data_IF_756137961772
#
_entry.id   IF_756137961772
#
_cell.length_a   1.000
_cell.length_b   1.000
_cell.length_c   1.000
_cell.angle_alpha   90.00
_cell.angle_beta   90.00
_cell.angle_gamma   90.00
#
_symmetry.space_group_name_H-M   'P 1'
#
loop_
_entity.id
_entity.type
_entity.pdbx_description
1 polymer ?
#
# COMPACT_ATOMS: atom_id res chain seq x y z
N UNK A 1 6.57 3.60 32.84
CA UNK A 1 6.05 1.70 32.36
C UNK A 1 5.03 1.38 32.11
N UNK A 2 5.13 1.32 30.14
CA UNK A 2 4.33 0.71 29.34
C UNK A 2 3.97 -0.46 29.57
N UNK A 3 2.98 -1.20 30.59
CA UNK A 3 2.48 -2.55 29.81
C UNK A 3 2.49 -3.18 28.35
N UNK A 4 3.42 -3.66 27.98
CA UNK A 4 2.97 -4.25 26.67
C UNK A 4 2.42 -5.08 26.97
N UNK A 5 0.91 -5.49 26.44
CA UNK A 5 -0.21 -5.79 26.45
C UNK A 5 0.30 -6.79 24.95
N UNK A 6 0.92 -7.87 25.14
CA UNK A 6 1.06 -9.39 24.70
C UNK A 6 -0.24 -9.06 23.86
N UNK A 7 -0.44 -8.96 22.74
CA UNK A 7 -1.94 -9.37 21.79
C UNK A 7 -1.66 -11.04 21.58
N UNK A 8 -2.56 -12.17 21.34
CA UNK A 8 -2.78 -13.18 21.46
C UNK A 8 -2.42 -12.89 19.94
N UNK A 9 -2.37 -14.10 18.85
CA UNK A 9 -2.67 -14.32 17.87
C UNK A 9 -4.03 -14.53 16.94
N UNK A 10 -5.38 -14.99 18.07
CA UNK A 10 -6.59 -14.88 17.88
C UNK A 10 -7.25 -13.69 18.23
N UNK A 11 -6.89 -12.83 19.26
CA UNK A 11 -7.01 -11.34 19.21
C UNK A 11 -6.74 -10.18 17.91
N UNK A 12 -5.39 -10.83 17.41
CA UNK A 12 -4.59 -9.86 16.24
C UNK A 12 -5.58 -10.32 15.11
N UNK A 13 -5.88 -11.61 14.51
CA UNK A 13 -6.80 -11.96 13.38
C UNK A 13 -8.27 -11.14 13.42
N UNK A 14 -8.76 -11.39 14.83
CA UNK A 14 -10.09 -10.53 14.50
C UNK A 14 -9.77 -9.31 14.96
N UNK A 15 -9.03 -8.06 15.02
CA UNK A 15 -8.42 -6.97 14.74
C UNK A 15 -8.39 -6.61 13.48
N UNK A 16 -7.36 -7.73 12.75
CA UNK A 16 -7.49 -7.72 11.16
C UNK A 16 -8.71 -8.24 10.09
N UNK A 17 -9.72 -9.52 10.74
CA UNK A 17 -10.87 -8.95 10.35
C UNK A 17 -11.97 -8.20 10.29
N UNK A 18 -11.85 -7.60 11.72
CA UNK A 18 -12.70 -6.56 11.61
C UNK A 18 -12.52 -4.85 11.37
N UNK A 19 -10.97 -4.58 11.25
CA UNK A 19 -10.63 -3.30 10.68
C UNK A 19 -9.96 -3.41 9.57
N UNK A 20 -9.39 -4.47 8.73
CA UNK A 20 -8.87 -4.13 7.69
C UNK A 20 -7.15 -3.59 7.97
N UNK A 21 -6.56 -3.68 9.14
CA UNK A 21 -5.64 -3.42 9.68
C UNK A 21 -5.50 -3.29 11.35
N UNK A 22 -3.97 -3.62 12.04
CA UNK A 22 -3.53 -3.13 12.94
C UNK A 22 -2.16 -2.75 13.19
N UNK A 23 -2.09 -2.30 14.35
CA UNK A 23 -0.90 -1.20 14.63
C UNK A 23 -0.56 -1.37 15.80
N UNK A 24 0.67 -2.17 16.15
CA UNK A 24 1.40 -2.85 17.38
C UNK A 24 2.87 -2.31 17.78
N UNK A 25 3.06 -2.18 19.13
CA UNK A 25 4.81 -2.45 19.56
C UNK A 25 4.97 -3.70 19.30
N UNK A 26 5.96 -4.15 18.70
CA UNK A 26 6.71 -5.16 18.70
C UNK A 26 5.95 -6.47 19.43
N UNK A 27 5.29 -6.80 18.59
CA UNK A 27 4.36 -8.22 19.48
C UNK A 27 4.94 -9.80 19.35
N UNK A 28 6.23 -9.81 18.76
CA UNK A 28 6.22 -11.31 18.81
C UNK A 28 7.86 -11.07 18.71
N UNK A 29 8.47 -9.75 19.36
CA UNK A 29 10.02 -9.63 19.01
C UNK A 29 10.96 -9.82 17.97
N UNK A 30 11.60 -10.62 17.84
CA UNK A 30 12.63 -10.77 16.64
C UNK A 30 11.80 -11.94 15.88
N UNK A 31 10.44 -12.27 16.15
CA UNK A 31 9.83 -13.72 15.15
C UNK A 31 8.42 -12.53 15.12
N UNK A 32 8.54 -11.73 14.45
CA UNK A 32 7.45 -10.87 14.07
C UNK A 32 6.85 -11.09 12.96
N UNK A 33 8.34 -11.68 11.73
CA UNK A 33 7.61 -12.15 10.61
C UNK A 33 6.73 -13.49 10.70
N UNK A 34 6.98 -14.49 11.32
CA UNK A 34 6.52 -15.40 11.80
C UNK A 34 5.43 -15.08 12.09
N UNK A 35 4.92 -14.45 13.03
CA UNK A 35 3.81 -13.92 13.89
C UNK A 35 2.73 -13.26 12.87
N UNK A 36 3.05 -12.60 12.10
CA UNK A 36 2.52 -12.10 10.73
C UNK A 36 2.31 -13.35 9.93
N UNK A 37 2.81 -13.95 9.70
CA UNK A 37 2.27 -14.91 8.72
C UNK A 37 1.36 -16.41 9.66
N UNK A 38 1.80 -16.16 11.02
CA UNK A 38 0.57 -16.93 11.88
C UNK A 38 -0.82 -16.01 12.11
N UNK A 39 -0.83 -15.00 12.01
CA UNK A 39 -1.93 -13.89 11.62
C UNK A 39 -2.70 -13.82 10.94
N UNK A 40 -1.72 -13.86 9.82
CA UNK A 40 -2.64 -13.43 8.21
C UNK A 40 -2.87 -14.68 7.19
N UNK A 41 -1.86 -15.73 7.68
CA UNK A 41 -2.15 -17.23 6.96
C UNK A 41 -1.51 -17.19 5.93
N UNK A 42 -0.72 -16.00 5.43
CA UNK A 42 -0.28 -15.83 4.13
C UNK A 42 1.05 -16.08 4.56
N UNK A 43 1.64 -16.18 2.58
CA UNK A 43 2.89 -16.52 2.32
C UNK A 43 3.48 -15.31 2.47
N UNK A 44 5.00 -14.58 2.42
CA UNK A 44 5.41 -13.45 2.18
C UNK A 44 6.05 -13.28 0.59
N UNK A 45 6.12 -12.36 -0.32
CA UNK A 45 6.67 -12.53 -1.37
C UNK A 45 7.47 -11.33 -1.44
N UNK A 46 8.47 -12.14 -2.80
CA UNK A 46 9.93 -11.74 -2.92
C UNK A 46 9.29 -10.24 -3.75
N UNK A 47 10.30 -9.48 -3.02
CA UNK A 47 10.14 -8.17 -3.76
C UNK A 47 10.72 -7.47 -5.35
N UNK A 48 10.65 -6.59 -5.57
CA UNK A 48 11.33 -6.69 -7.09
C UNK A 48 13.37 -6.19 -6.45
N UNK A 49 13.67 -6.22 -5.07
CA UNK A 49 15.45 -6.39 -5.23
C UNK A 49 15.30 -7.54 -4.92
N UNK A 50 14.76 -8.73 -5.05
CA UNK A 50 14.54 -9.73 -4.73
C UNK A 50 14.91 -10.33 -3.04
N UNK A 51 14.29 -9.49 -2.34
CA UNK A 51 14.88 -10.04 -0.86
C UNK A 51 13.06 -10.02 -0.38
N UNK A 52 12.42 -10.99 0.61
CA UNK A 52 11.18 -10.75 0.89
C UNK A 52 11.37 -9.18 1.71
N UNK A 53 12.24 -8.92 2.44
CA UNK A 53 12.22 -7.51 3.54
C UNK A 53 13.02 -6.41 2.67
N UNK A 54 12.45 -5.43 2.02
CA UNK A 54 12.91 -4.17 1.56
C UNK A 54 12.67 -3.18 2.58
N UNK A 55 14.41 -2.99 2.59
CA UNK A 55 14.52 -1.61 3.61
C UNK A 55 14.05 -0.30 2.56
N UNK A 56 13.27 0.56 3.44
CA UNK A 56 12.67 1.88 2.92
C UNK A 56 13.84 2.65 3.30
N UNK A 57 15.12 3.31 2.37
CA UNK A 57 15.52 4.27 3.08
C UNK A 57 16.05 5.14 1.93
N UNK A 58 15.75 6.70 2.00
CA UNK A 58 16.16 7.54 1.32
C UNK A 58 17.03 7.58 0.62
N UNK A 59 16.65 7.78 -0.48
CA UNK A 59 17.31 7.97 -2.37
C UNK A 59 17.14 9.47 -3.19
N UNK A 60 18.83 9.74 -2.98
CA UNK A 60 18.93 10.67 -3.52
C UNK A 60 18.35 10.95 -4.98
N UNK A 61 17.98 9.98 -5.78
CA UNK A 61 17.51 9.77 -7.00
C UNK A 61 15.74 10.11 -7.16
N UNK A 62 15.11 9.79 -5.22
CA UNK A 62 13.57 10.01 -5.13
C UNK A 62 13.65 11.55 -4.94
N UNK A 63 14.50 12.57 -4.34
CA UNK A 63 13.96 13.45 -4.11
C UNK A 63 13.15 14.20 -5.51
N UNK A 64 12.27 15.01 -4.81
CA UNK A 64 10.80 15.74 -5.59
C UNK A 64 9.77 14.95 -5.95
N UNK A 65 9.83 13.42 -6.18
CA UNK A 65 8.96 12.53 -6.49
C UNK A 65 8.15 12.29 -5.19
N UNK A 66 6.93 11.50 -5.77
CA UNK A 66 6.32 10.59 -5.11
C UNK A 66 6.34 9.56 -4.76
N UNK A 67 7.49 8.90 -3.84
CA UNK A 67 8.56 7.86 -3.71
C UNK A 67 8.68 7.69 -2.35
N UNK A 68 8.55 6.06 -1.51
CA UNK A 68 8.82 5.63 -0.35
C UNK A 68 10.30 5.89 0.05
N UNK A 69 11.11 6.41 -0.84
CA UNK A 69 12.00 6.85 -0.42
C UNK A 69 12.69 8.47 -0.86
N UNK A 70 11.56 9.11 -1.02
CA UNK A 70 11.92 10.59 -1.08
C UNK A 70 11.89 11.03 0.30
N UNK A 71 12.40 12.64 -0.03
CA UNK A 71 12.24 13.24 1.50
C UNK A 71 11.37 14.36 1.21
N UNK A 72 10.74 14.44 2.52
CA UNK A 72 9.51 15.84 2.50
C UNK A 72 8.19 15.57 1.16
N UNK A 73 8.40 15.17 0.56
CA UNK A 73 6.73 15.54 -0.42
C UNK A 73 5.92 14.32 0.12
N UNK A 74 6.20 12.82 0.65
CA UNK A 74 5.48 11.81 0.86
C UNK A 74 4.97 11.17 -0.74
N UNK A 75 4.56 10.13 0.06
CA UNK A 75 3.77 8.86 -0.94
C UNK A 75 2.69 9.00 -0.96
N UNK A 76 1.93 9.26 -2.57
CA UNK A 76 0.67 9.79 -3.07
C UNK A 76 -0.47 7.92 -2.71
N UNK A 77 -1.51 8.45 -2.20
CA UNK A 77 -2.37 7.16 -2.12
C UNK A 77 -2.29 6.21 -3.14
N UNK A 78 -2.01 5.09 -2.72
CA UNK A 78 -2.22 3.74 -3.82
C UNK A 78 -2.22 2.31 -3.21
N UNK A 79 -2.77 1.23 -3.72
CA UNK A 79 -2.67 0.19 -3.32
C UNK A 79 -1.20 -0.54 -4.02
N UNK A 80 -0.60 -1.89 -3.33
CA UNK A 80 0.69 -2.31 -3.81
C UNK A 80 0.40 -2.88 -4.67
N UNK A 81 1.17 -3.03 -5.14
CA UNK A 81 1.15 -4.04 -7.09
C UNK A 81 0.33 -3.61 -7.72
N UNK A 82 -0.50 -2.47 -7.91
CA UNK A 82 -1.93 -2.12 -8.69
C UNK A 82 -1.68 -3.14 -10.30
N UNK A 83 -0.69 -3.38 -10.69
CA UNK A 83 -0.42 -3.72 -11.66
C UNK A 83 -0.09 -5.21 -12.38
N UNK A 84 -0.30 -6.19 -10.47
CA UNK A 84 -0.44 -7.85 -11.08
C UNK A 84 -1.44 -8.15 -10.93
N UNK A 85 -2.15 -9.44 -11.73
CA UNK A 85 -3.05 -9.84 -11.88
C UNK A 85 -4.01 -10.28 -10.39
N UNK A 86 -2.82 -10.56 -9.36
CA UNK A 86 -3.55 -11.06 -8.56
C UNK A 86 -2.49 -10.18 -7.19
N UNK A 87 -3.09 -8.88 -6.85
CA UNK A 87 -2.23 -8.40 -6.15
C UNK A 87 -1.73 -8.56 -4.53
N UNK A 88 -0.95 -8.49 -3.82
CA UNK A 88 -1.09 -8.59 -2.38
C UNK A 88 -2.04 -8.82 -1.54
N UNK A 89 -2.58 -9.33 -0.67
CA UNK A 89 -3.82 -9.67 0.42
C UNK A 89 -3.32 -8.46 1.59
N UNK A 90 -2.14 -8.26 1.88
CA UNK A 90 -1.38 -7.75 3.15
C UNK A 90 -0.20 -6.87 2.88
N UNK A 91 -0.16 -5.97 3.54
CA UNK A 91 1.10 -4.86 3.43
C UNK A 91 1.58 -4.69 5.09
N UNK A 92 2.93 -5.23 5.32
CA UNK A 92 3.19 -5.00 6.46
C UNK A 92 4.21 -3.48 6.27
N UNK A 93 4.32 -2.64 7.40
CA UNK A 93 5.51 -1.87 7.61
C UNK A 93 5.80 -2.01 9.10
N UNK A 94 7.18 -2.01 9.14
CA UNK A 94 8.07 -2.09 10.00
C UNK A 94 9.49 -0.69 10.77
N UNK A 95 8.65 0.13 11.39
CA UNK A 95 9.69 1.19 11.58
C UNK A 95 10.62 0.74 12.39
N UNK A 96 11.90 0.78 12.23
CA UNK A 96 12.76 0.28 12.41
C UNK A 96 13.44 1.46 13.63
N UNK A 97 13.43 2.72 12.63
CA UNK A 97 14.28 3.67 13.51
C UNK A 97 12.78 5.27 13.31
N UNK A 98 12.27 5.84 14.17
CA UNK A 98 11.46 6.80 14.01
C UNK A 98 11.96 8.08 13.55
N UNK A 99 11.38 8.66 12.71
CA UNK A 99 11.99 9.78 11.92
C UNK A 99 12.17 10.68 13.23
N UNK A 100 13.41 11.44 13.47
CA UNK A 100 13.67 12.39 14.65
C UNK A 100 12.95 13.91 14.73
N UNK A 101 11.48 14.20 13.07
CA UNK A 101 11.64 15.65 13.36
C UNK A 101 10.24 15.62 12.78
N UNK A 102 9.40 13.95 13.26
CA UNK A 102 8.11 13.65 13.02
C UNK A 102 7.43 13.54 12.13
N UNK A 103 8.39 12.78 11.31
CA UNK A 103 8.25 12.25 9.63
C UNK A 103 7.66 11.25 9.88
N UNK A 104 7.53 10.59 8.29
CA UNK A 104 7.38 9.21 8.22
C UNK A 104 6.15 8.57 9.03
N UNK A 105 4.77 9.61 8.97
CA UNK A 105 3.16 8.68 9.05
C UNK A 105 2.64 8.40 8.10
N UNK A 106 2.07 6.92 8.56
CA UNK A 106 1.23 6.08 7.94
C UNK A 106 -0.07 6.68 7.51
N UNK A 107 -0.45 7.20 6.18
CA UNK A 107 -2.14 7.64 5.85
C UNK A 107 -2.62 6.29 5.62
N UNK A 108 -3.62 5.88 6.57
CA UNK A 108 -5.19 4.67 6.03
C UNK A 108 -6.04 5.01 5.27
N UNK A 109 -7.01 4.13 4.44
CA UNK A 109 -8.18 4.57 4.60
C UNK A 109 -8.71 3.35 4.29
N UNK A 110 -9.83 3.33 4.09
CA UNK A 110 -10.57 1.84 4.19
C UNK A 110 -11.81 1.78 3.15
N UNK A 111 -11.91 1.40 2.24
CA UNK A 111 -11.99 1.25 0.56
C UNK A 111 -13.83 1.74 0.65
N UNK A 112 -14.50 0.76 1.50
CA UNK A 112 -15.81 0.50 2.20
C UNK A 112 -16.00 2.14 2.79
N UNK A 113 -15.16 2.48 3.70
CA UNK A 113 -15.32 4.02 4.05
C UNK A 113 -16.02 4.75 3.00
N UNK A 114 -14.71 4.81 1.90
CA UNK A 114 -14.23 5.61 0.52
C UNK A 114 -15.83 5.48 0.01
N UNK A 115 -15.77 4.02 -0.45
CA UNK A 115 -17.12 4.33 -1.28
C UNK A 115 -18.58 4.98 -1.09
N UNK A 116 -18.97 5.26 0.28
CA UNK A 116 -19.97 6.02 0.52
C UNK A 116 -19.49 7.64 0.21
N UNK A 117 -18.43 8.12 -0.25
CA UNK A 117 -18.54 9.18 -0.51
C UNK A 117 -18.64 8.96 -2.46
N UNK A 118 -18.50 8.13 -3.28
CA UNK A 118 -19.13 8.07 -4.60
C UNK A 118 -20.35 7.98 -5.42
N UNK A 119 -20.94 8.06 -5.98
CA UNK A 119 -21.91 8.04 -6.41
C UNK A 119 -22.08 6.50 -7.13
N UNK A 120 -23.38 5.96 -7.64
CA UNK A 120 -23.67 4.91 -8.18
C UNK A 120 -22.86 5.20 -9.51
N UNK A 121 -22.86 5.57 -10.27
CA UNK A 121 -22.37 6.23 -11.38
C UNK A 121 -20.87 5.94 -11.83
N UNK A 122 -20.26 6.53 -10.29
CA UNK A 122 -19.07 6.60 -10.55
C UNK A 122 -18.12 4.98 -9.95
N UNK A 123 -19.05 4.50 -8.80
CA UNK A 123 -19.00 3.23 -8.30
C UNK A 123 -19.04 2.07 -9.74
N UNK A 124 -19.93 2.56 -10.68
CA UNK A 124 -19.94 1.60 -12.12
C UNK A 124 -19.06 1.65 -13.01
N UNK A 125 -18.10 3.04 -12.85
CA UNK A 125 -17.12 3.26 -13.79
C UNK A 125 -15.74 2.52 -13.38
N UNK A 126 -15.74 2.42 -11.86
CA UNK A 126 -14.45 1.74 -10.63
C UNK A 126 -14.64 0.73 -11.50
N UNK A 127 -15.77 -0.26 -11.49
CA UNK A 127 -15.92 -1.35 -11.57
C UNK A 127 -15.92 -1.52 -13.17
N UNK A 128 -16.31 -0.76 -13.83
CA UNK A 128 -16.42 -1.32 -15.79
C UNK A 128 -15.08 -0.74 -16.72
N UNK A 129 -14.78 0.55 -15.91
CA UNK A 129 -13.60 1.07 -16.42
C UNK A 129 -12.52 0.50 -16.31
N UNK A 130 -11.68 0.05 -18.04
CA UNK A 130 -10.19 -0.50 -17.74
C UNK A 130 -9.51 0.32 -17.34
N UNK A 131 -8.76 0.64 -16.59
CA UNK A 131 -7.11 1.44 -15.84
C UNK A 131 -5.63 0.96 -16.19
N UNK A 132 -5.16 1.71 -17.22
CA UNK A 132 -3.97 1.15 -17.18
C UNK A 132 -2.99 1.07 -15.80
N UNK A 133 -2.30 0.35 -15.24
CA UNK A 133 -1.60 0.22 -13.99
C UNK A 133 0.03 -0.44 -14.77
N UNK A 134 1.12 0.19 -13.91
CA UNK A 134 2.26 -0.40 -14.36
C UNK A 134 3.42 -0.26 -13.21
N UNK A 135 4.23 -1.43 -13.10
CA UNK A 135 5.17 -1.45 -12.29
C UNK A 135 6.28 -0.53 -12.72
N UNK A 136 7.01 -0.11 -11.29
CA UNK A 136 8.35 0.76 -10.65
C UNK A 136 9.15 0.51 -12.13
N UNK A 137 9.86 -0.51 -12.33
CA UNK A 137 10.54 -0.61 -13.51
C UNK A 137 9.79 -0.90 -15.45
N UNK A 138 8.76 -0.57 -15.48
CA UNK A 138 7.62 -0.48 -16.44
C UNK A 138 7.79 -2.12 -17.42
N UNK A 139 8.50 -3.01 -16.37
CA UNK A 139 8.83 -4.40 -16.75
C UNK A 139 7.02 -5.25 -17.23
N UNK A 140 6.30 -4.81 -16.08
CA UNK A 140 4.95 -5.28 -16.30
C UNK A 140 3.99 -4.20 -15.77
N UNK A 141 2.28 -4.32 -16.49
CA UNK A 141 1.74 -3.82 -17.07
C UNK A 141 0.26 -4.53 -17.06
N UNK A 142 -0.90 -3.77 -16.32
CA UNK A 142 -2.18 -4.09 -16.90
C UNK A 142 -3.31 -3.42 -17.24
N UNK A 143 -4.24 -4.11 -17.64
CA UNK A 143 -5.58 -2.94 -17.93
C UNK A 143 -6.49 -3.98 -17.08
N UNK A 144 -7.10 -2.98 -15.80
CA UNK A 144 -7.98 -3.62 -14.98
C UNK A 144 -8.85 -2.51 -14.57
N UNK A 145 -10.35 -2.80 -14.14
CA UNK A 145 -10.86 -1.95 -13.35
C UNK A 145 -9.90 -1.38 -12.06
N UNK A 146 -10.35 -0.47 -11.58
CA UNK A 146 -10.08 -0.07 -9.86
C UNK A 146 -10.58 -0.65 -8.82
N UNK A 147 -11.92 -1.35 -9.15
CA UNK A 147 -12.83 -2.12 -8.66
C UNK A 147 -13.22 -3.22 -8.94
N UNK A 148 -13.05 -4.36 -8.73
CA UNK A 148 -13.48 -5.82 -9.12
C UNK A 148 -13.84 -6.58 -8.02
N UNK A 149 -15.43 -6.61 -7.71
CA UNK A 149 -16.48 -6.88 -6.98
C UNK A 149 -16.51 -8.12 -6.87
N UNK A 150 -16.18 -9.07 -7.45
CA UNK A 150 -16.01 -10.78 -7.06
C UNK A 150 -15.12 -11.13 -6.89
N UNK A 151 -13.87 -10.08 -7.01
CA UNK A 151 -12.70 -10.78 -6.59
C UNK A 151 -12.00 -9.58 -5.30
N UNK A 152 -12.86 -9.05 -4.80
CA UNK A 152 -12.64 -8.39 -3.80
C UNK A 152 -11.26 -7.15 -4.18
N UNK A 153 -10.89 -6.79 -5.33
CA UNK A 153 -9.86 -6.52 -5.35
C UNK A 153 -9.73 -5.00 -5.43
N UNK A 154 -9.45 -4.21 -5.04
CA UNK A 154 -9.18 -2.43 -5.22
C UNK A 154 -7.67 -2.36 -6.30
N UNK A 155 -7.55 -1.21 -7.05
CA UNK A 155 -6.10 -0.95 -7.55
C UNK A 155 -6.50 0.77 -7.99
N UNK A 156 -5.60 1.18 -7.37
CA UNK A 156 -5.80 2.65 -7.18
C UNK A 156 -3.95 2.94 -7.30
N UNK A 157 -3.38 3.79 -8.10
CA UNK A 157 -2.36 4.44 -7.98
C UNK A 157 -2.61 5.85 -8.61
N UNK A 158 -2.39 7.11 -7.34
CA UNK A 158 -2.50 8.21 -7.71
C UNK A 158 -1.41 8.79 -8.90
N UNK A 159 -0.40 8.27 -8.78
CA UNK A 159 0.96 8.52 -9.42
C UNK A 159 0.34 7.95 -11.13
N UNK A 160 0.30 6.79 -11.22
CA UNK A 160 -0.17 6.00 -12.02
C UNK A 160 -1.13 6.37 -13.08
N UNK A 161 -2.77 6.59 -12.85
CA UNK A 161 -3.76 7.29 -12.73
C UNK A 161 -3.44 8.38 -13.31
N UNK A 162 -2.84 9.36 -12.60
CA UNK A 162 -2.69 10.98 -12.60
C UNK A 162 -1.75 11.01 -13.96
N UNK A 163 -0.47 10.88 -13.43
CA UNK A 163 0.67 10.76 -13.99
C UNK A 163 1.18 9.92 -14.95
N UNK A 164 0.27 8.73 -15.26
CA UNK A 164 1.16 7.96 -16.18
C UNK A 164 2.95 7.36 -15.83
N UNK A 165 3.32 7.45 -14.39
CA UNK A 165 4.13 7.23 -13.92
C UNK A 165 4.33 6.48 -13.11
N UNK A 166 5.70 5.72 -12.63
CA UNK A 166 5.23 5.11 -11.06
C UNK A 166 5.69 6.15 -10.01
N UNK A 167 6.63 6.94 -10.25
CA UNK A 167 7.65 8.15 -8.71
C UNK A 167 7.30 9.32 -9.34
N UNK A 168 6.25 9.62 -10.37
CA UNK A 168 6.36 11.42 -10.94
C UNK A 168 7.08 12.26 -9.74
N UNK A 169 7.64 13.61 -10.20
CA UNK A 169 7.55 14.58 -9.43
C UNK A 169 6.02 15.09 -9.82
N UNK A 170 5.76 15.46 -8.73
CA UNK A 170 4.86 16.23 -8.04
C UNK A 170 4.80 17.92 -8.69
N UNK A 171 5.11 18.31 -8.90
CA UNK A 171 5.67 19.94 -9.66
C UNK A 171 5.18 19.48 -11.16
N UNK A 172 5.46 18.72 -11.63
CA UNK A 172 4.93 18.35 -13.29
C UNK A 172 3.60 18.42 -13.46
N UNK A 173 3.44 19.08 -14.90
CA UNK A 173 1.88 18.99 -15.26
C UNK A 173 1.10 17.74 -15.83
N UNK A 174 0.51 17.28 -15.16
CA UNK A 174 -0.41 16.53 -15.03
C UNK A 174 -0.73 15.61 -16.22
N UNK A 175 -0.94 14.62 -16.86
CA UNK A 175 -0.91 14.02 -18.02
C UNK A 175 -2.23 14.11 -18.87
N UNK A 176 -2.09 14.78 -19.70
CA UNK A 176 -3.42 15.04 -20.48
C UNK A 176 -4.16 13.86 -20.93
N UNK A 177 -5.63 13.98 -20.98
CA UNK A 177 -6.44 12.66 -21.79
C UNK A 177 -6.93 11.86 -19.92
N UNK A 178 -6.68 12.55 -18.94
CA UNK A 178 -7.54 12.24 -18.24
C UNK A 178 -9.54 12.93 -18.08
#
# INVERSE_FOLDING_TARGET
MFSMLTFSTATLKNHLKKNGFFVFDNPCGDRWLQGLQDVTQATPVIQTNGEIIYPIKANPDAMGKSDAQSLGIGLLPHTEWSYKAIPPKYLCLRCKTPDRWGGGATTLVKFDDLLRHFTLEEQHFMAAQLQYFMSKDGKESCFAPIWQRDAEIIRFSYNVLVYREFSPDINKPIASGL
#
